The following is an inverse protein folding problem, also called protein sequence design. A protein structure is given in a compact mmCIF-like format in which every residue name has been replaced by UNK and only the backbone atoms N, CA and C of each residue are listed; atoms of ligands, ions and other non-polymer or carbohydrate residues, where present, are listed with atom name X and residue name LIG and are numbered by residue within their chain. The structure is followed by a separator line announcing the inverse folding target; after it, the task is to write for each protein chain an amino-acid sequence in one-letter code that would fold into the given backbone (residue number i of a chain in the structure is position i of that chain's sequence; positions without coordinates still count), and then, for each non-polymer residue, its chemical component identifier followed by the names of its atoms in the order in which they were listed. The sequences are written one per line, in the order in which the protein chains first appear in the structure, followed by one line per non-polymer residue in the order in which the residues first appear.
data_IF_265207154728
#
_entry.id   IF_265207154728
#
_cell.length_a   1.000
_cell.length_b   1.000
_cell.length_c   1.000
_cell.angle_alpha   90.00
_cell.angle_beta   90.00
_cell.angle_gamma   90.00
#
_symmetry.space_group_name_H-M   'P 1'
#
loop_
_entity.id
_entity.type
_entity.pdbx_description
1 polymer ?
#
# COMPACT_ATOMS: atom_id res chain seq x y z
N UNK A 1 -45.15 -7.44 -9.36
CA UNK A 1 -43.55 -7.86 -9.21
C UNK A 1 -43.09 -6.80 -8.39
N UNK A 2 -42.83 -7.53 -6.96
CA UNK A 2 -42.60 -6.75 -6.16
C UNK A 2 -40.86 -6.42 -6.47
N UNK A 3 -40.41 -5.63 -6.45
CA UNK A 3 -39.24 -5.44 -6.35
C UNK A 3 -38.58 -5.28 -5.31
N UNK A 4 -37.69 -5.66 -4.43
CA UNK A 4 -37.16 -5.60 -3.14
C UNK A 4 -36.04 -5.10 -3.53
N UNK A 5 -36.14 -3.47 -3.53
CA UNK A 5 -35.18 -2.64 -2.96
C UNK A 5 -34.16 -3.29 -1.87
N UNK A 6 -33.24 -3.93 -2.07
CA UNK A 6 -32.44 -3.91 -1.26
C UNK A 6 -31.65 -3.17 -0.45
N UNK A 7 -32.06 -2.90 0.90
CA UNK A 7 -31.50 -1.80 1.91
C UNK A 7 -29.76 -2.07 1.87
N UNK A 8 -29.29 -0.58 1.44
CA UNK A 8 -27.88 -1.11 1.50
C UNK A 8 -27.38 -0.89 3.41
N UNK A 9 -26.60 -1.56 3.63
CA UNK A 9 -26.46 -2.30 5.10
C UNK A 9 -25.73 -1.00 5.76
N UNK A 10 -26.20 -0.83 6.95
CA UNK A 10 -25.84 0.43 7.89
C UNK A 10 -24.02 0.61 8.04
N UNK A 11 -23.94 2.27 7.72
CA UNK A 11 -22.62 2.13 8.29
C UNK A 11 -21.84 1.17 9.09
N UNK A 12 -22.52 1.47 10.33
CA UNK A 12 -21.84 0.89 11.33
C UNK A 12 -21.76 -0.38 11.30
N UNK A 13 -21.90 -1.75 10.27
CA UNK A 13 -21.62 -2.43 9.52
C UNK A 13 -20.65 -2.66 8.79
N UNK A 14 -20.06 -1.65 8.19
CA UNK A 14 -19.57 -1.74 7.06
C UNK A 14 -18.06 -1.75 7.93
N UNK A 15 -17.14 -2.97 8.11
CA UNK A 15 -16.00 -3.14 8.23
C UNK A 15 -15.07 -2.37 7.45
N UNK A 16 -14.23 -1.15 8.40
CA UNK A 16 -13.39 -0.11 7.30
C UNK A 16 -12.48 -1.24 6.77
N UNK A 17 -12.20 -1.13 5.22
CA UNK A 17 -11.00 -1.95 4.97
C UNK A 17 -9.78 -2.05 4.90
N UNK A 18 -9.19 -1.89 6.30
CA UNK A 18 -7.96 -1.64 6.59
C UNK A 18 -7.01 -2.40 6.18
N UNK A 19 -5.70 -2.27 5.21
CA UNK A 19 -4.70 -3.23 4.69
C UNK A 19 -3.69 -2.56 5.67
N UNK A 20 -2.68 -3.62 5.93
CA UNK A 20 -1.88 -3.76 6.26
C UNK A 20 -0.28 -4.08 5.66
N UNK A 21 0.91 -3.22 5.16
CA UNK A 21 1.63 -3.68 4.39
C UNK A 21 3.37 -3.55 5.28
N UNK A 22 4.13 -4.70 5.26
CA UNK A 22 5.53 -4.05 4.98
C UNK A 22 6.10 -3.24 4.12
N UNK A 23 6.40 -2.02 4.29
CA UNK A 23 6.81 -1.21 3.12
C UNK A 23 8.15 -0.95 3.48
N UNK A 24 8.74 -0.72 2.32
CA UNK A 24 10.34 -0.92 2.15
C UNK A 24 10.68 0.26 1.17
N UNK A 25 11.77 0.54 1.44
CA UNK A 25 12.67 1.95 0.08
C UNK A 25 12.63 0.88 -0.75
N UNK A 26 12.24 1.23 -2.10
CA UNK A 26 12.91 0.81 -3.31
C UNK A 26 14.43 0.25 -3.54
N UNK A 27 14.75 -0.66 -3.82
CA UNK A 27 16.28 -1.24 -4.21
C UNK A 27 16.60 -1.84 -2.49
N UNK A 28 16.45 -1.66 -1.40
CA UNK A 28 16.89 -1.95 -0.34
C UNK A 28 15.72 -2.74 0.56
N UNK A 29 15.67 -3.41 1.22
CA UNK A 29 15.31 -4.35 2.39
C UNK A 29 15.22 -3.87 3.74
N UNK A 30 16.67 -2.99 3.98
CA UNK A 30 17.40 -2.48 4.57
C UNK A 30 16.32 -1.44 5.60
N UNK A 31 15.81 -0.94 4.98
CA UNK A 31 14.62 0.82 6.12
C UNK A 31 13.35 -0.58 5.35
N UNK A 32 12.55 -0.50 6.38
CA UNK A 32 11.50 -1.10 6.33
C UNK A 32 10.35 -0.09 7.16
N UNK A 33 9.04 -0.04 7.33
CA UNK A 33 7.88 0.14 7.83
C UNK A 33 6.52 -0.38 7.92
N UNK A 34 6.22 -0.26 9.20
CA UNK A 34 4.69 -0.93 9.22
C UNK A 34 3.49 0.20 8.44
N UNK A 35 2.91 -0.48 7.99
CA UNK A 35 1.98 0.59 7.18
C UNK A 35 0.62 0.33 7.24
N UNK A 36 -0.72 0.83 8.34
CA UNK A 36 -1.93 0.37 8.43
C UNK A 36 -2.71 1.31 7.94
N UNK A 37 -3.14 1.14 6.39
CA UNK A 37 -3.75 2.28 5.98
C UNK A 37 -5.30 1.84 5.25
N UNK A 38 -6.30 2.65 5.01
CA UNK A 38 -7.48 2.39 4.61
C UNK A 38 -7.74 3.50 3.23
N UNK A 39 -6.99 4.23 2.64
CA UNK A 39 -6.75 5.27 1.69
C UNK A 39 -5.06 5.76 1.25
N UNK A 40 -5.45 6.86 0.50
CA UNK A 40 -4.28 7.61 -0.41
C UNK A 40 -3.76 8.55 1.01
N UNK A 41 -4.07 8.47 2.49
CA UNK A 41 -3.07 8.66 3.23
C UNK A 41 -2.14 7.81 3.51
N UNK A 42 -2.11 6.75 2.78
CA UNK A 42 -0.89 5.65 3.16
C UNK A 42 0.36 6.28 2.46
N UNK A 43 0.29 7.01 1.04
CA UNK A 43 1.93 7.10 0.88
C UNK A 43 2.45 8.35 1.46
N UNK A 44 1.90 9.48 1.87
CA UNK A 44 2.19 9.95 3.26
C UNK A 44 2.61 9.41 4.80
N UNK A 45 1.64 8.58 5.06
CA UNK A 45 2.04 7.94 5.98
C UNK A 45 3.42 7.25 5.89
N UNK A 46 3.50 6.42 4.89
CA UNK A 46 5.06 5.67 4.29
C UNK A 46 5.92 6.31 4.13
N UNK A 47 5.75 8.20 3.70
CA UNK A 47 7.15 8.63 3.08
C UNK A 47 7.21 9.16 4.41
N UNK A 48 6.46 9.21 5.76
CA UNK A 48 6.99 9.97 7.45
C UNK A 48 7.67 8.66 8.06
N UNK A 49 7.34 7.48 7.70
CA UNK A 49 7.72 6.40 8.77
C UNK A 49 9.06 5.71 7.95
N UNK A 50 9.51 5.61 6.43
CA UNK A 50 10.27 5.46 5.60
C UNK A 50 11.33 6.48 5.80
N UNK A 51 10.99 7.46 6.17
CA UNK A 51 12.13 8.73 6.41
C UNK A 51 12.60 8.93 5.14
N UNK A 52 11.37 8.79 3.64
CA UNK A 52 12.04 9.19 2.68
C UNK A 52 12.33 10.75 2.10
N UNK A 53 13.21 11.05 1.64
CA UNK A 53 13.89 12.30 1.46
C UNK A 53 13.04 13.25 0.42
N UNK A 54 11.67 12.30 -0.04
CA UNK A 54 10.82 12.55 -1.12
C UNK A 54 9.57 12.39 -0.53
N UNK A 55 8.50 12.91 -1.21
CA UNK A 55 7.00 11.92 -1.19
C UNK A 55 7.23 10.32 -2.19
N UNK A 56 6.62 9.52 -1.21
CA UNK A 56 6.37 8.39 -2.10
C UNK A 56 5.24 8.51 -2.77
N UNK A 57 5.25 8.23 -4.26
CA UNK A 57 4.88 8.32 -5.80
C UNK A 57 4.02 7.02 -6.06
N UNK A 58 5.03 6.30 -5.61
CA UNK A 58 4.30 4.58 -6.38
C UNK A 58 4.65 3.44 -5.28
N UNK A 59 3.88 2.85 -5.19
CA UNK A 59 4.28 1.20 -4.66
C UNK A 59 4.49 0.02 -5.80
N UNK A 60 5.48 -0.66 -5.57
CA UNK A 60 5.51 -2.17 -6.10
C UNK A 60 5.73 -2.87 -5.37
N UNK A 61 4.96 -4.43 -5.39
CA UNK A 61 5.44 -6.07 -5.08
C UNK A 61 6.63 -6.33 -5.32
N UNK A 62 7.29 -7.09 -4.74
CA UNK A 62 8.63 -8.02 -4.56
C UNK A 62 8.81 -8.18 -6.25
N UNK A 63 7.45 -8.83 -6.55
CA UNK A 63 7.62 -9.08 -8.20
C UNK A 63 8.05 -7.74 -9.44
N UNK A 64 8.12 -6.93 -9.45
CA UNK A 64 8.43 -5.54 -9.47
C UNK A 64 6.63 -5.23 -10.21
N UNK A 65 6.08 -5.56 -9.78
CA UNK A 65 4.31 -4.98 -10.58
C UNK A 65 4.03 -3.64 -9.66
N UNK A 66 3.51 -2.87 -10.36
CA UNK A 66 2.98 -1.21 -9.33
C UNK A 66 1.55 -1.62 -8.98
N UNK A 67 1.45 -1.15 -7.99
CA UNK A 67 0.03 -1.08 -7.34
C UNK A 67 -0.10 0.30 -6.67
N UNK A 68 -1.36 0.82 -7.36
CA UNK A 68 -2.30 1.88 -7.52
C UNK A 68 -3.68 1.61 -6.42
N UNK A 69 -4.20 0.74 -6.04
CA UNK A 69 -5.29 0.38 -5.77
C UNK A 69 -4.77 -0.11 -3.81
N UNK A 70 -5.45 0.44 -3.15
CA UNK A 70 -5.03 -0.35 -2.00
C UNK A 70 -5.88 -2.00 -1.62
N UNK A 71 -6.86 -2.32 -2.50
CA UNK A 71 -7.82 -3.33 -2.59
C UNK A 71 -6.68 -4.57 -3.36
N UNK A 72 -5.18 -4.73 -3.86
CA UNK A 72 -4.62 -5.20 -4.68
C UNK A 72 -3.56 -5.92 -3.33
N UNK A 73 -3.42 -4.99 -2.01
CA UNK A 73 -2.67 -4.85 -0.99
C UNK A 73 -3.48 -5.97 -0.20
N UNK A 74 -2.46 -6.78 0.00
CA UNK A 74 -2.44 -7.85 1.43
C UNK A 74 -2.40 -7.74 2.50
N UNK A 75 -3.00 -8.30 3.91
CA UNK A 75 -2.83 -8.00 5.01
C UNK A 75 -0.90 -8.49 5.05
N UNK A 76 0.03 -7.94 5.77
CA UNK A 76 1.03 -8.48 5.87
C UNK A 76 1.99 -8.50 4.50
N UNK A 77 1.70 -8.13 3.75
CA UNK A 77 2.15 -7.66 2.30
C UNK A 77 3.70 -7.25 2.19
N UNK A 78 4.75 -7.39 1.78
CA UNK A 78 6.24 -6.86 1.81
C UNK A 78 5.69 -6.33 0.01
N UNK A 79 5.67 -4.49 0.20
CA UNK A 79 5.40 -3.65 -0.66
C UNK A 79 6.64 -2.33 -0.79
N UNK A 80 7.60 -2.25 -1.95
CA UNK A 80 8.39 -1.54 -1.85
C UNK A 80 7.73 -0.22 -2.50
N UNK A 81 8.65 0.91 -1.87
CA UNK A 81 8.21 2.33 -2.19
C UNK A 81 9.07 3.03 -3.13
N UNK A 82 8.97 3.83 -4.16
CA UNK A 82 9.36 4.62 -4.82
C UNK A 82 9.19 5.95 -4.93
N UNK A 83 9.47 6.90 -5.27
CA UNK A 83 9.53 8.37 -5.13
C UNK A 83 9.11 9.01 -6.79
N UNK A 84 8.74 7.75 -7.48
CA UNK A 84 9.11 8.28 -9.09
C UNK A 84 10.17 7.59 -9.64
N UNK A 85 10.89 7.01 -9.28
CA UNK A 85 11.57 6.22 -9.97
C UNK A 85 10.73 4.65 -10.07
N UNK A 86 11.55 4.27 -11.44
CA UNK A 86 11.48 2.67 -11.89
C UNK A 86 11.60 2.04 -10.58
N UNK A 87 11.13 0.26 -10.59
CA UNK A 87 11.29 -0.78 -9.71
C UNK A 87 12.34 -1.28 -9.42
N UNK A 88 12.99 -1.41 -8.51
CA UNK A 88 14.14 -1.94 -8.45
C UNK A 88 14.78 -2.79 -7.46
N UNK A 89 15.11 -3.41 -8.14
CA UNK A 89 15.06 -5.61 -7.59
C UNK A 89 16.19 -4.84 -6.31
N UNK A 90 15.27 -5.56 -4.97
CA UNK A 90 16.44 -5.30 -3.71
C UNK A 90 17.31 -6.50 -3.78
N UNK A 91 17.23 -7.57 -4.66
CA UNK A 91 17.97 -8.37 -4.44
C UNK A 91 19.15 -8.49 -6.04
N UNK A 92 19.16 -7.87 -6.43
CA UNK A 92 19.88 -7.15 -7.83
C UNK A 92 20.75 -6.06 -6.46
N UNK A 93 21.11 -6.92 -5.83
CA UNK A 93 22.91 -6.19 -5.79
C UNK A 93 24.00 -6.09 -6.51
N UNK A 94 24.12 -5.17 -6.54
CA UNK A 94 25.27 -4.51 -7.58
C UNK A 94 26.71 -4.66 -6.81
#
# INVERSE_FOLDING_TARGET
MRIRSARKPPIFMRQPHTIRVNAYKNGTRETSAKVTASNITTLQEVTSKLKLNSAARKIFLSVGTEVSLPKDLAIDLEVFVSMGEAFLDPQREI
#
